data_IF_444458298308
#
_entry.id   IF_444458298308
#
_cell.length_a   1.000
_cell.length_b   1.000
_cell.length_c   1.000
_cell.angle_alpha   90.00
_cell.angle_beta   90.00
_cell.angle_gamma   90.00
#
_symmetry.space_group_name_H-M   'P 1'
#
loop_
_entity.id
_entity.type
_entity.pdbx_description
1 polymer ?
#
# COMPACT_ATOMS: atom_id res chain seq x y z
N UNK A 1 18.29 20.78 49.88
CA UNK A 1 17.85 21.16 48.45
C UNK A 1 17.98 20.58 46.94
N UNK A 2 18.22 19.45 46.74
CA UNK A 2 18.08 18.91 45.72
C UNK A 2 16.87 18.79 44.59
N UNK A 3 17.35 19.38 43.73
CA UNK A 3 16.56 19.64 42.68
C UNK A 3 16.46 18.78 41.77
N UNK A 4 14.73 17.90 41.76
CA UNK A 4 15.13 17.20 40.37
C UNK A 4 14.79 17.81 39.32
N UNK A 5 15.22 17.64 38.39
CA UNK A 5 15.22 17.79 36.93
C UNK A 5 14.15 16.77 36.35
N UNK A 6 13.32 17.10 36.00
CA UNK A 6 12.10 17.06 35.39
C UNK A 6 12.85 16.07 34.02
N UNK A 7 12.66 15.32 32.90
CA UNK A 7 12.85 15.41 31.44
C UNK A 7 11.74 15.29 30.70
N UNK A 8 12.30 17.07 30.32
CA UNK A 8 11.23 17.79 29.58
C UNK A 8 11.59 16.69 28.07
N UNK A 9 10.37 15.97 27.76
CA UNK A 9 9.20 15.65 26.76
C UNK A 9 9.50 16.05 25.73
N UNK A 10 10.28 16.10 24.49
CA UNK A 10 10.54 16.58 23.16
C UNK A 10 10.02 16.05 22.53
N UNK A 11 8.28 16.63 22.36
CA UNK A 11 7.61 16.32 21.10
C UNK A 11 8.30 16.83 20.00
N UNK A 12 8.72 15.95 19.28
CA UNK A 12 8.63 16.16 18.32
C UNK A 12 7.29 16.66 17.04
N UNK A 13 7.06 17.51 16.63
CA UNK A 13 5.75 18.22 15.73
C UNK A 13 6.58 17.48 14.99
N UNK A 14 5.81 16.40 14.20
CA UNK A 14 6.49 16.09 12.39
C UNK A 14 5.97 17.21 11.71
N UNK A 15 7.02 18.00 11.02
CA UNK A 15 6.63 18.69 9.62
C UNK A 15 6.47 17.90 8.90
N UNK A 16 5.40 17.13 9.06
CA UNK A 16 4.42 16.53 7.98
C UNK A 16 4.10 17.37 6.28
N UNK A 17 4.65 18.58 6.47
CA UNK A 17 5.07 19.24 5.52
C UNK A 17 6.00 18.92 4.67
N UNK A 18 7.48 18.07 4.76
CA UNK A 18 8.41 17.75 4.34
C UNK A 18 8.10 16.95 3.20
N UNK A 19 8.51 16.86 1.54
CA UNK A 19 8.82 15.91 1.27
C UNK A 19 9.87 15.25 1.16
N UNK A 20 10.08 13.96 1.09
CA UNK A 20 11.11 13.01 1.50
C UNK A 20 11.71 12.48 0.34
N UNK A 21 10.33 12.39 -1.32
CA UNK A 21 10.45 11.53 -1.79
C UNK A 21 9.69 12.33 -3.10
N UNK A 22 10.48 12.54 -4.37
CA UNK A 22 9.39 13.01 -5.49
C UNK A 22 9.91 12.54 -6.51
N UNK A 23 8.69 12.39 -7.31
CA UNK A 23 8.86 11.86 -9.34
C UNK A 23 7.77 13.28 -9.91
N UNK A 24 9.05 14.17 -10.40
CA UNK A 24 8.07 15.46 -11.15
C UNK A 24 8.28 15.11 -12.41
N UNK A 25 6.79 15.03 -13.60
CA UNK A 25 6.63 14.90 -14.82
C UNK A 25 7.35 13.35 -15.23
N UNK A 26 7.72 12.65 -14.59
CA UNK A 26 8.81 11.87 -14.87
C UNK A 26 7.83 10.25 -15.28
N UNK A 27 8.97 10.38 -16.97
CA UNK A 27 8.22 9.18 -17.86
C UNK A 27 9.70 7.90 -17.92
N UNK A 28 8.98 6.43 -18.09
CA UNK A 28 9.88 6.13 -18.36
C UNK A 28 9.47 4.94 -18.91
N UNK A 29 10.41 4.72 -20.21
CA UNK A 29 10.13 3.36 -21.25
C UNK A 29 11.26 2.62 -21.01
N UNK A 30 10.24 1.29 -21.81
CA UNK A 30 11.37 0.08 -22.03
C UNK A 30 10.76 -0.06 -23.55
N UNK A 31 11.82 0.19 -24.18
CA UNK A 31 10.82 0.31 -25.64
C UNK A 31 10.47 0.66 -26.45
N UNK A 32 9.08 0.02 -26.71
CA UNK A 32 8.18 0.73 -27.11
C UNK A 32 7.01 0.62 -25.74
N UNK A 33 7.31 0.04 -24.77
CA UNK A 33 6.45 -0.04 -23.45
C UNK A 33 6.60 1.31 -22.65
N UNK A 34 5.51 2.12 -22.55
CA UNK A 34 5.68 3.24 -21.71
C UNK A 34 5.02 2.72 -20.32
N UNK A 35 6.13 2.73 -19.22
CA UNK A 35 6.11 2.21 -18.26
C UNK A 35 5.25 3.40 -17.13
N UNK A 36 5.90 4.84 -17.70
CA UNK A 36 5.22 5.90 -16.56
C UNK A 36 5.49 7.28 -17.84
N UNK A 37 4.44 7.62 -17.55
CA UNK A 37 3.72 8.97 -18.59
C UNK A 37 3.95 10.21 -17.52
N UNK A 38 4.30 11.11 -17.69
CA UNK A 38 4.57 12.65 -17.02
C UNK A 38 4.16 12.23 -15.65
N UNK A 39 4.37 11.27 -14.36
CA UNK A 39 4.18 11.21 -13.56
C UNK A 39 4.31 11.81 -12.35
N UNK A 40 3.47 12.83 -12.27
CA UNK A 40 4.05 13.78 -10.59
C UNK A 40 3.31 13.20 -9.27
N UNK A 41 4.36 12.65 -8.49
CA UNK A 41 4.03 11.86 -7.33
C UNK A 41 5.05 12.44 -5.79
N UNK A 42 4.68 12.37 -4.95
CA UNK A 42 5.26 12.45 -3.99
C UNK A 42 4.83 11.81 -2.50
N UNK A 43 6.06 11.83 -1.75
CA UNK A 43 5.52 11.06 -0.25
C UNK A 43 6.08 12.09 -0.01
N UNK A 44 5.71 12.37 1.36
CA UNK A 44 6.21 13.41 2.74
C UNK A 44 6.38 12.53 3.57
N UNK A 45 6.91 13.25 4.85
CA UNK A 45 7.79 12.44 6.09
C UNK A 45 6.59 11.76 6.74
N UNK A 46 6.77 10.96 7.50
CA UNK A 46 6.18 10.17 8.20
C UNK A 46 4.57 9.59 7.77
N UNK A 47 4.45 9.32 7.02
CA UNK A 47 3.06 8.96 6.23
C UNK A 47 3.24 7.77 5.59
N UNK A 48 2.55 6.90 5.47
CA UNK A 48 2.29 5.31 4.64
C UNK A 48 1.80 5.71 3.21
N UNK A 49 2.31 5.62 1.97
CA UNK A 49 1.75 5.89 1.13
C UNK A 49 1.67 4.44 0.30
N UNK A 50 0.25 4.27 -0.01
CA UNK A 50 0.07 3.15 -0.92
C UNK A 50 -0.15 3.02 -2.34
N UNK A 51 0.85 2.67 -3.06
CA UNK A 51 0.85 2.92 -4.70
C UNK A 51 -0.12 1.46 -4.98
N UNK A 52 -1.10 1.46 -5.64
CA UNK A 52 -1.98 0.82 -5.72
C UNK A 52 -2.05 0.29 -7.41
N UNK A 53 -2.28 0.03 -7.90
CA UNK A 53 -2.50 -0.81 -9.18
C UNK A 53 -2.16 -1.97 -9.91
N UNK A 54 -2.95 -2.23 -10.77
CA UNK A 54 -2.63 -3.89 -11.75
C UNK A 54 -1.20 -4.21 -11.59
N UNK A 55 -0.75 -5.81 -12.29
CA UNK A 55 0.41 -6.03 -12.71
C UNK A 55 0.60 -5.09 -13.90
N UNK A 56 1.83 -4.99 -13.96
CA UNK A 56 2.37 -3.65 -15.48
C UNK A 56 1.61 -2.22 -15.17
N UNK A 57 1.09 -2.04 -14.11
CA UNK A 57 0.94 -0.24 -14.31
C UNK A 57 1.62 0.52 -13.73
N UNK A 58 3.26 0.10 -13.43
CA UNK A 58 4.74 0.73 -13.10
C UNK A 58 4.49 0.97 -11.75
N UNK A 59 3.72 0.43 -11.27
CA UNK A 59 4.30 0.55 -9.17
C UNK A 59 5.95 0.41 -9.27
N UNK A 60 6.53 -0.93 -9.89
CA UNK A 60 7.85 -0.92 -9.23
C UNK A 60 8.77 -0.71 -10.05
N UNK A 61 8.28 -0.09 -10.74
CA UNK A 61 8.91 0.98 -12.20
C UNK A 61 9.66 2.46 -11.02
N UNK A 62 8.36 3.04 -10.94
CA UNK A 62 8.54 4.40 -9.62
C UNK A 62 9.33 3.56 -8.64
N UNK A 63 9.36 2.95 -7.99
CA UNK A 63 10.37 2.51 -6.75
C UNK A 63 11.64 2.21 -7.27
N UNK A 64 11.98 1.81 -8.26
CA UNK A 64 13.23 1.73 -9.50
C UNK A 64 13.73 3.03 -8.72
N UNK A 65 13.08 3.48 -9.72
CA UNK A 65 13.15 5.26 -10.12
C UNK A 65 13.25 5.91 -9.04
N UNK A 66 12.96 6.18 -7.57
CA UNK A 66 13.22 6.58 -6.09
C UNK A 66 14.51 5.71 -5.46
N UNK A 67 14.92 4.47 -5.72
CA UNK A 67 15.61 3.90 -5.35
C UNK A 67 17.18 4.10 -6.17
N UNK A 68 17.40 5.29 -7.11
CA UNK A 68 18.05 5.32 -8.01
C UNK A 68 18.73 4.16 -8.72
N UNK A 69 18.18 2.72 -8.84
CA UNK A 69 18.15 2.19 -9.75
C UNK A 69 18.25 1.94 -11.27
N UNK A 70 17.27 2.91 -11.59
CA UNK A 70 17.21 2.93 -12.83
C UNK A 70 16.75 5.04 -13.28
N UNK A 71 17.24 5.15 -14.68
CA UNK A 71 16.94 6.32 -14.82
C UNK A 71 15.65 6.86 -15.67
N UNK A 72 15.14 7.71 -15.55
CA UNK A 72 14.13 8.30 -16.09
C UNK A 72 14.35 8.59 -17.68
N UNK A 73 13.38 8.51 -18.29
CA UNK A 73 13.71 9.30 -19.78
C UNK A 73 13.79 10.69 -20.13
N UNK A 74 12.58 11.46 -18.68
CA UNK A 74 12.48 12.73 -18.80
C UNK A 74 11.91 13.35 -17.70
N UNK A 75 12.04 14.01 -16.85
CA UNK A 75 11.52 14.45 -15.80
C UNK A 75 12.61 14.62 -14.29
N UNK A 76 11.90 14.82 -13.28
CA UNK A 76 12.98 14.85 -12.17
C UNK A 76 12.50 13.51 -11.45
N UNK A 77 13.45 12.89 -10.60
CA UNK A 77 13.72 12.25 -9.18
C UNK A 77 14.42 12.81 -8.30
N UNK A 78 13.49 12.83 -6.91
CA UNK A 78 14.55 13.03 -5.80
C UNK A 78 13.95 12.41 -4.46
N UNK A 79 15.27 12.08 -3.39
CA UNK A 79 14.65 11.78 -2.40
C UNK A 79 15.92 12.74 -1.76
N UNK A 80 15.03 12.86 -0.34
CA UNK A 80 15.84 13.77 0.34
C UNK A 80 16.19 15.18 0.09
N UNK A 81 15.85 15.52 -0.89
CA UNK A 81 16.01 16.85 -1.80
C UNK A 81 17.10 16.67 -2.69
N UNK A 82 17.96 15.02 -2.89
CA UNK A 82 18.74 15.00 -3.37
C UNK A 82 18.34 14.06 -4.57
N UNK A 83 19.44 13.54 -4.99
CA UNK A 83 19.55 12.16 -6.45
C UNK A 83 19.29 11.32 -5.47
N UNK A 84 18.81 10.67 -5.74
CA UNK A 84 18.27 9.36 -5.26
C UNK A 84 20.07 7.97 -4.99
N UNK A 85 21.00 8.50 -5.89
CA UNK A 85 21.98 7.89 -6.29
C UNK A 85 23.28 8.22 -5.61
N UNK A 86 22.72 9.20 -4.30
CA UNK A 86 23.56 10.02 -3.36
C UNK A 86 23.76 9.00 -2.43
N UNK A 87 25.00 8.70 -2.08
CA UNK A 87 24.96 7.68 -0.68
C UNK A 87 24.80 8.28 0.44
N UNK A 88 24.52 9.14 0.79
CA UNK A 88 23.85 9.70 2.28
C UNK A 88 22.24 9.40 2.12
N UNK A 89 21.38 9.28 1.25
CA UNK A 89 20.06 9.76 0.87
C UNK A 89 19.90 7.83 0.87
N UNK A 90 20.82 7.26 0.19
CA UNK A 90 20.95 5.33 0.36
C UNK A 90 21.02 4.81 1.98
N UNK A 91 21.98 5.88 2.68
CA UNK A 91 21.96 5.70 4.29
C UNK A 91 20.94 5.68 4.31
N UNK A 92 20.20 6.76 4.31
CA UNK A 92 18.93 6.99 4.63
C UNK A 92 17.30 5.89 4.60
N UNK A 93 18.07 5.23 3.74
CA UNK A 93 16.56 4.80 2.81
C UNK A 93 16.68 2.85 3.15
N UNK A 94 15.96 2.48 3.50
CA UNK A 94 15.97 0.97 3.33
C UNK A 94 14.82 0.40 2.26
N UNK A 95 15.01 -0.63 1.75
CA UNK A 95 14.58 -1.53 0.73
C UNK A 95 14.29 -2.82 0.54
N UNK A 96 12.35 -3.13 0.48
CA UNK A 96 12.62 -4.61 -0.17
C UNK A 96 11.75 -4.88 -1.16
N UNK A 97 12.49 -5.27 -2.60
CA UNK A 97 12.27 -5.62 -3.64
C UNK A 97 11.88 -7.00 -3.90
N UNK A 98 10.23 -7.01 -5.02
CA UNK A 98 9.87 -8.25 -4.66
C UNK A 98 10.52 -9.43 -5.41
N UNK A 99 11.98 -9.03 -6.42
CA UNK A 99 13.22 -9.71 -6.83
C UNK A 99 14.16 -9.93 -5.55
N UNK A 100 13.84 -10.18 -4.64
CA UNK A 100 15.11 -9.52 -3.55
C UNK A 100 16.07 -11.58 -3.64
N UNK A 101 17.08 -11.52 -4.15
CA UNK A 101 17.83 -13.00 -4.27
C UNK A 101 19.30 -12.93 -3.05
N UNK A 102 18.96 -13.38 -2.26
CA UNK A 102 20.36 -13.24 -1.13
C UNK A 102 21.06 -14.74 -0.85
N UNK A 103 22.53 -14.84 -0.92
CA UNK A 103 22.40 -16.19 -0.45
C UNK A 103 22.10 -17.25 0.15
N UNK A 104 21.76 -18.56 -0.37
CA UNK A 104 21.21 -19.25 0.54
C UNK A 104 21.59 -19.68 1.47
N UNK A 105 23.07 -19.70 1.47
CA UNK A 105 23.85 -20.85 2.71
C UNK A 105 24.07 -20.02 4.07
N UNK A 106 23.68 -18.80 3.61
CA UNK A 106 23.72 -17.67 5.01
C UNK A 106 22.38 -18.30 6.19
N UNK A 107 23.22 -18.12 7.32
CA UNK A 107 22.11 -18.30 8.46
C UNK A 107 21.12 -16.92 8.22
N UNK A 108 20.36 -16.68 9.27
CA UNK A 108 19.31 -15.60 8.76
C UNK A 108 20.18 -14.28 9.90
N UNK A 109 20.53 -14.51 10.74
CA UNK A 109 21.48 -13.62 11.75
C UNK A 109 22.55 -13.23 10.46
N UNK A 110 23.37 -14.30 10.01
CA UNK A 110 24.24 -13.22 9.33
C UNK A 110 23.92 -12.64 8.09
N UNK A 111 23.21 -12.95 7.27
CA UNK A 111 22.22 -11.67 6.72
C UNK A 111 22.16 -10.61 6.87
N UNK A 112 21.40 -10.31 8.18
CA UNK A 112 21.24 -9.34 9.37
C UNK A 112 22.54 -8.88 9.29
N UNK A 113 23.77 -9.53 10.17
CA UNK A 113 24.66 -8.74 10.13
C UNK A 113 25.67 -8.20 9.04
N UNK A 114 26.03 -9.14 7.79
CA UNK A 114 26.55 -8.59 6.47
C UNK A 114 25.73 -7.17 6.33
N UNK A 115 24.34 -7.06 6.45
CA UNK A 115 23.77 -5.73 5.64
C UNK A 115 23.78 -4.91 6.65
N UNK A 116 23.84 -5.01 8.55
CA UNK A 116 24.17 -3.70 9.08
C UNK A 116 25.45 -2.99 8.67
N UNK A 117 26.55 -3.59 8.21
CA UNK A 117 27.90 -3.30 7.71
C UNK A 117 27.87 -2.31 7.11
N UNK A 118 26.74 -2.57 6.44
CA UNK A 118 26.83 -1.12 5.21
C UNK A 118 26.18 0.28 5.86
N UNK A 119 25.78 0.07 7.25
CA UNK A 119 25.38 1.44 7.79
C UNK A 119 26.07 1.86 8.55
N UNK A 120 25.83 3.07 9.39
CA UNK A 120 26.92 3.70 10.49
C UNK A 120 26.61 3.57 11.77
N UNK A 121 24.88 3.52 11.64
CA UNK A 121 24.55 3.25 13.28
C UNK A 121 22.92 2.38 12.96
N UNK A 122 23.42 1.02 12.51
CA UNK A 122 22.40 0.05 12.68
C UNK A 122 21.31 -0.27 13.85
N UNK A 123 20.34 -0.72 13.71
CA UNK A 123 19.65 -1.40 14.62
C UNK A 123 19.90 -2.69 15.16
N UNK A 124 20.23 -3.23 16.47
CA UNK A 124 20.69 -4.23 17.17
C UNK A 124 20.12 -5.46 16.68
N UNK A 125 20.90 -6.68 16.61
CA UNK A 125 20.13 -8.00 15.95
C UNK A 125 19.06 -8.31 16.62
N UNK A 126 19.35 -8.32 17.74
CA UNK A 126 17.79 -8.97 18.63
C UNK A 126 16.60 -7.94 18.25
N UNK A 127 17.00 -6.59 17.90
CA UNK A 127 15.96 -5.80 18.00
C UNK A 127 15.33 -5.89 16.01
N UNK A 128 16.25 -6.43 15.30
CA UNK A 128 15.48 -6.54 14.13
C UNK A 128 14.98 -8.10 14.11
N UNK A 129 15.19 -8.42 14.69
CA UNK A 129 14.52 -10.18 14.79
C UNK A 129 12.90 -10.12 15.24
N UNK A 130 13.14 -9.02 16.20
CA UNK A 130 12.43 -9.03 16.80
C UNK A 130 11.06 -8.42 16.13
N UNK A 131 11.40 -7.03 15.40
CA UNK A 131 10.60 -6.88 14.67
C UNK A 131 10.38 -7.86 13.55
N UNK A 132 11.41 -8.16 12.83
CA UNK A 132 11.16 -8.74 11.47
C UNK A 132 9.95 -10.57 11.92
N UNK A 133 10.13 -11.03 13.57
CA UNK A 133 9.36 -12.08 13.84
C UNK A 133 10.51 -13.09 13.27
N UNK A 134 11.29 -12.96 13.82
CA UNK A 134 12.56 -14.10 13.47
C UNK A 134 13.84 -14.63 14.19
N UNK A 135 13.26 -14.37 15.81
CA UNK A 135 13.49 -15.26 16.85
C UNK A 135 14.50 -16.14 16.84
N UNK A 136 13.13 -17.31 16.64
CA UNK A 136 13.37 -18.26 16.82
C UNK A 136 13.69 -19.01 14.84
N UNK A 137 14.12 -18.20 14.07
CA UNK A 137 14.71 -18.38 12.84
C UNK A 137 15.90 -17.90 12.72
N UNK A 138 16.78 -17.36 14.01
CA UNK A 138 18.07 -16.74 14.00
C UNK A 138 19.15 -17.75 13.40
N UNK A 139 19.44 -18.75 13.79
CA UNK A 139 20.41 -19.85 13.55
C UNK A 139 20.05 -20.98 12.07
N UNK A 140 18.69 -20.20 11.50
CA UNK A 140 18.56 -21.26 10.64
C UNK A 140 19.10 -21.03 8.98
N UNK A 141 19.59 -21.55 7.86
CA UNK A 141 19.84 -21.18 6.72
C UNK A 141 18.57 -20.51 5.80
N UNK A 142 18.77 -19.35 5.30
CA UNK A 142 17.63 -18.92 3.85
C UNK A 142 17.13 -20.30 3.04
N UNK A 143 18.11 -21.00 2.77
CA UNK A 143 17.45 -21.86 1.75
C UNK A 143 16.30 -22.83 3.02
N UNK A 144 16.55 -23.19 4.33
CA UNK A 144 15.46 -23.64 5.44
C UNK A 144 14.26 -22.95 5.01
N UNK A 145 14.29 -21.91 4.91
CA UNK A 145 13.14 -21.18 4.99
C UNK A 145 11.65 -21.47 3.86
N UNK A 146 10.65 -21.33 4.31
CA UNK A 146 9.12 -21.18 3.58
C UNK A 146 9.76 -20.13 3.03
N UNK A 147 8.30 -19.81 1.68
CA UNK A 147 8.44 -18.28 1.33
C UNK A 147 8.20 -17.32 2.21
N UNK A 148 7.11 -17.36 3.19
CA UNK A 148 6.79 -16.17 4.18
C UNK A 148 8.06 -15.64 4.99
N UNK A 149 8.75 -16.58 5.46
CA UNK A 149 9.63 -16.69 6.03
C UNK A 149 11.15 -15.59 5.71
N UNK A 150 11.25 -16.29 4.16
CA UNK A 150 11.91 -15.50 3.28
C UNK A 150 11.58 -14.20 3.36
N UNK A 151 10.36 -14.06 3.42
CA UNK A 151 9.95 -12.61 3.07
C UNK A 151 9.99 -11.62 4.06
N UNK A 152 10.44 -12.11 5.39
CA UNK A 152 10.25 -11.35 6.75
C UNK A 152 12.09 -11.80 6.91
N UNK A 153 12.70 -11.93 6.59
CA UNK A 153 14.15 -11.78 6.05
C UNK A 153 14.30 -10.71 5.23
N UNK A 154 14.10 -11.14 3.96
CA UNK A 154 13.74 -9.66 3.69
C UNK A 154 13.46 -8.08 4.00
N UNK A 155 12.52 -8.37 4.59
CA UNK A 155 11.93 -7.10 5.52
C UNK A 155 12.69 -6.65 6.78
N UNK A 156 13.67 -7.91 7.30
CA UNK A 156 14.51 -7.63 8.14
C UNK A 156 15.81 -6.70 7.86
N UNK A 157 16.11 -6.85 6.01
CA UNK A 157 17.33 -6.59 5.82
C UNK A 157 16.87 -5.04 5.17
N UNK A 158 15.38 -4.46 4.89
CA UNK A 158 15.05 -3.54 4.95
C UNK A 158 15.00 -2.51 5.99
N UNK A 159 15.17 -2.55 7.22
CA UNK A 159 15.03 -2.05 8.32
C UNK A 159 16.39 -2.01 9.02
N UNK A 160 17.13 -2.84 9.05
CA UNK A 160 18.54 -3.44 10.01
C UNK A 160 19.46 -1.68 9.62
N UNK A 161 19.39 -1.31 8.97
CA UNK A 161 20.21 0.35 8.66
C UNK A 161 19.10 1.44 9.13
N UNK A 162 18.04 1.39 10.31
CA UNK A 162 17.16 2.37 10.81
C UNK A 162 16.81 3.31 10.06
N UNK A 163 16.90 3.06 8.44
CA UNK A 163 16.43 4.02 7.83
C UNK A 163 14.81 4.94 7.92
N UNK A 164 15.01 6.20 7.39
CA UNK A 164 13.85 7.34 7.62
C UNK A 164 12.34 6.78 6.62
N UNK A 165 12.90 6.42 5.18
CA UNK A 165 11.90 6.00 4.48
C UNK A 165 12.38 4.50 4.00
N UNK A 166 11.31 3.64 4.09
CA UNK A 166 11.01 2.46 3.69
C UNK A 166 10.62 2.47 2.26
N UNK A 167 11.19 1.38 1.29
CA UNK A 167 10.31 1.40 0.07
C UNK A 167 10.18 -0.26 0.43
N UNK A 168 8.92 -0.87 0.20
CA UNK A 168 7.59 -1.79 0.40
C UNK A 168 7.30 -2.11 -0.92
N UNK A 169 8.19 -3.09 -1.55
CA UNK A 169 7.17 -3.86 -3.25
C UNK A 169 6.71 -5.32 -3.07
N UNK A 170 5.78 -4.71 -2.71
CA UNK A 170 4.86 -6.37 -2.22
C UNK A 170 5.31 -7.20 -1.31
N UNK A 171 5.40 -6.54 0.16
CA UNK A 171 5.90 -7.19 0.89
C UNK A 171 4.65 -8.46 1.45
N UNK A 172 3.67 -8.25 1.34
CA UNK A 172 2.51 -9.44 1.81
C UNK A 172 2.74 -10.44 1.03
N UNK A 173 3.10 -10.63 0.13
CA UNK A 173 2.90 -11.35 -1.59
C UNK A 173 3.87 -12.80 -0.73
N UNK A 174 2.75 -13.68 -0.78
CA UNK A 174 3.27 -15.43 -0.40
C UNK A 174 3.16 -15.60 1.95
N UNK A 175 2.58 -14.45 1.76
CA UNK A 175 2.09 -14.27 3.52
C UNK A 175 0.83 -14.88 3.40
N UNK A 176 0.67 -15.70 4.71
CA UNK A 176 -0.83 -16.00 5.43
C UNK A 176 -1.34 -14.89 6.05
N UNK A 177 -2.66 -14.78 6.18
CA UNK A 177 -3.12 -13.84 7.05
C UNK A 177 -2.97 -13.68 8.27
N UNK A 178 -2.37 -14.22 9.07
CA UNK A 178 -2.03 -13.90 10.31
C UNK A 178 -0.04 -13.72 9.83
N UNK A 179 0.34 -13.97 9.59
CA UNK A 179 2.25 -13.15 8.96
C UNK A 179 1.69 -11.87 8.54
N UNK A 180 0.61 -11.71 7.74
CA UNK A 180 0.33 -10.09 6.92
C UNK A 180 -0.19 -9.49 8.02
N UNK A 181 -1.08 -9.95 8.96
CA UNK A 181 -1.09 -8.48 10.08
C UNK A 181 0.02 -8.53 10.62
N UNK A 182 0.38 -9.20 11.53
CA UNK A 182 2.17 -8.80 12.16
C UNK A 182 2.61 -7.93 11.56
N UNK A 183 3.00 -8.27 10.21
CA UNK A 183 3.90 -7.23 9.20
C UNK A 183 3.29 -6.13 9.02
N UNK A 184 1.65 -5.99 8.82
CA UNK A 184 1.16 -4.56 8.74
C UNK A 184 1.19 -4.11 10.43
N UNK A 185 1.21 -4.65 11.72
CA UNK A 185 1.12 -4.09 12.85
C UNK A 185 2.99 -3.40 13.16
N UNK A 186 4.03 -4.00 12.71
CA UNK A 186 5.14 -3.66 12.41
C UNK A 186 5.28 -2.32 11.82
N UNK A 187 4.62 -2.66 9.85
CA UNK A 187 4.78 -0.96 9.39
C UNK A 187 3.87 -0.17 10.22
N UNK A 188 3.06 -0.20 10.84
CA UNK A 188 2.49 1.05 11.84
C UNK A 188 3.42 1.56 12.80
N UNK A 189 4.10 0.30 13.68
CA UNK A 189 4.97 0.38 14.29
C UNK A 189 6.25 1.44 14.17
N UNK A 190 6.49 1.20 12.50
CA UNK A 190 7.17 1.78 12.25
C UNK A 190 7.40 3.19 12.19
N UNK A 191 5.79 3.80 11.00
CA UNK A 191 5.53 4.96 11.27
C UNK A 191 4.94 5.71 12.87
N UNK A 192 4.79 5.44 13.85
CA UNK A 192 4.32 5.69 14.89
C UNK A 192 5.95 6.44 15.71
N UNK A 193 7.30 5.47 15.37
CA UNK A 193 8.31 6.09 15.48
C UNK A 193 9.26 6.81 14.70
N UNK A 194 8.47 7.85 13.64
CA UNK A 194 8.80 8.56 12.55
C UNK A 194 8.97 8.31 11.15
N UNK A 195 8.96 6.92 10.95
CA UNK A 195 9.33 6.27 9.80
C UNK A 195 8.66 6.55 8.28
N UNK A 196 8.88 6.98 7.46
CA UNK A 196 8.18 6.96 5.92
C UNK A 196 8.03 5.62 5.15
N UNK A 197 6.86 4.98 4.83
CA UNK A 197 6.63 4.51 4.22
C UNK A 197 5.89 4.40 3.13
N UNK A 198 6.20 3.90 1.65
CA UNK A 198 6.32 3.80 0.35
C UNK A 198 5.60 2.16 -0.19
N UNK A 199 4.79 1.65 0.12
CA UNK A 199 4.63 0.48 -0.18
C UNK A 199 3.89 0.21 -1.62
N UNK A 200 4.39 -0.55 -2.34
CA UNK A 200 3.23 -1.25 -3.34
C UNK A 200 2.38 -2.51 -3.42
N UNK A 201 1.37 -2.49 -3.67
CA UNK A 201 0.71 -3.49 -3.76
C UNK A 201 -0.63 -3.51 -4.97
N UNK A 202 -1.06 -4.86 -5.07
CA UNK A 202 -2.39 -4.79 -5.71
C UNK A 202 -3.47 -5.73 -4.62
N UNK A 203 -3.02 -5.86 -3.72
CA UNK A 203 -3.98 -5.99 -1.86
C UNK A 203 -5.13 -4.93 -1.46
N UNK A 204 -6.38 -4.29 -2.03
CA UNK A 204 -6.85 -3.43 -1.86
C UNK A 204 -6.74 -3.08 -0.37
N UNK A 205 -6.62 -4.79 0.46
CA UNK A 205 -7.41 -4.28 2.39
C UNK A 205 -5.86 -4.41 2.56
N UNK A 206 -4.57 -3.97 2.08
CA UNK A 206 -3.45 -3.98 2.67
C UNK A 206 -3.20 -2.34 2.15
N UNK A 207 -4.04 -1.53 1.13
CA UNK A 207 -4.11 -0.46 0.87
C UNK A 207 -5.03 -0.06 1.99
N UNK A 208 -6.20 -0.39 2.56
CA UNK A 208 -6.80 0.04 3.37
C UNK A 208 -6.63 0.02 4.30
N UNK A 209 -6.14 -1.67 4.95
CA UNK A 209 -5.25 -1.20 6.25
C UNK A 209 -4.28 -0.05 7.16
N UNK A 210 -3.28 0.02 5.67
CA UNK A 210 -2.07 0.28 6.42
C UNK A 210 -2.18 2.29 5.73
N UNK A 211 -2.43 2.63 4.45
CA UNK A 211 -2.23 4.22 3.50
C UNK A 211 -3.34 5.17 4.56
N UNK A 212 -1.88 6.07 4.60
CA UNK A 212 -2.37 7.52 5.08
C UNK A 212 -2.85 8.31 3.77
N UNK A 213 -2.35 8.02 2.90
CA UNK A 213 -2.85 8.07 1.36
C UNK A 213 -2.76 6.73 0.45
N UNK A 214 -3.63 6.95 -0.37
CA UNK A 214 -3.07 5.75 -1.70
C UNK A 214 -3.26 6.47 -2.90
N UNK A 215 -2.41 6.11 -4.17
CA UNK A 215 -2.06 6.91 -5.30
C UNK A 215 -2.14 5.41 -6.23
N UNK A 216 -3.40 5.76 -7.15
CA UNK A 216 -3.64 4.74 -7.79
C UNK A 216 -3.39 4.89 -9.21
N UNK A 217 -1.84 3.66 -9.60
CA UNK A 217 -1.48 3.76 -10.82
C UNK A 217 -2.03 2.93 -12.05
N UNK A 218 -2.44 3.23 -13.06
CA UNK A 218 -2.68 2.78 -14.37
C UNK A 218 -1.81 2.80 -15.48
N UNK A 219 -1.68 2.30 -16.25
CA UNK A 219 -0.93 1.98 -17.78
C UNK A 219 0.24 3.40 -17.31
N UNK A 220 1.19 3.63 -16.15
CA UNK A 220 1.62 4.39 -16.10
C UNK A 220 1.25 5.68 -15.42
N UNK A 221 0.10 6.01 -15.81
CA UNK A 221 -0.32 6.65 -15.23
C UNK A 221 -0.68 6.97 -13.82
N UNK A 222 -1.27 8.25 -13.18
CA UNK A 222 -1.84 8.06 -11.79
C UNK A 222 -3.45 9.11 -11.81
N UNK A 223 -4.15 7.74 -11.92
CA UNK A 223 -5.70 8.16 -12.28
C UNK A 223 -6.11 8.36 -10.91
N UNK A 224 -5.83 8.39 -9.77
CA UNK A 224 -6.93 8.91 -8.67
C UNK A 224 -5.69 9.11 -7.32
N UNK A 225 -5.78 9.81 -6.65
CA UNK A 225 -5.19 10.21 -5.25
C UNK A 225 -5.73 10.47 -3.81
N UNK A 226 -5.57 10.02 -3.00
CA UNK A 226 -6.08 10.76 -1.35
C UNK A 226 -6.17 9.83 -0.14
N UNK A 227 -7.25 9.99 0.40
CA UNK A 227 -7.35 8.89 1.90
C UNK A 227 -7.77 7.45 1.25
N UNK A 228 -7.74 6.42 1.97
CA UNK A 228 -8.76 4.96 1.40
C UNK A 228 -10.04 5.59 1.21
N UNK A 229 -10.56 6.39 2.31
CA UNK A 229 -11.77 7.00 2.64
C UNK A 229 -12.32 7.63 1.22
N UNK A 230 -11.31 8.64 0.66
CA UNK A 230 -11.67 9.33 -0.44
C UNK A 230 -11.78 8.92 -1.86
N UNK A 231 -10.99 7.58 -1.77
CA UNK A 231 -11.08 6.45 -2.93
C UNK A 231 -12.28 6.21 -3.06
N UNK A 232 -12.25 5.47 -1.66
CA UNK A 232 -13.52 4.68 -2.11
C UNK A 232 -15.16 5.46 -1.98
N UNK A 233 -14.90 6.65 -1.43
CA UNK A 233 -16.18 7.99 -2.33
C UNK A 233 -16.52 8.30 -3.49
N UNK A 234 -14.92 8.06 -4.35
CA UNK A 234 -14.96 8.27 -5.84
C UNK A 234 -16.15 7.14 -6.66
N UNK A 235 -16.81 6.40 -5.56
CA UNK A 235 -17.32 5.46 -6.25
C UNK A 235 -19.03 5.85 -5.75
N UNK A 236 -19.62 5.90 -6.45
CA UNK A 236 -20.66 6.43 -6.17
C UNK A 236 -21.87 5.29 -5.40
N UNK A 237 -21.96 4.67 -4.63
CA UNK A 237 -22.83 3.85 -4.07
C UNK A 237 -22.27 2.87 -2.71
N UNK A 238 -23.53 2.32 -1.98
CA UNK A 238 -23.47 1.71 -0.77
C UNK A 238 -23.66 0.31 -1.25
N UNK A 239 -23.34 -0.71 -1.11
CA UNK A 239 -24.01 -2.45 -1.69
C UNK A 239 -24.74 -2.58 -0.19
N UNK A 240 -25.65 -2.69 -0.40
CA UNK A 240 -26.95 -3.55 -0.11
C UNK A 240 -27.02 -4.95 -0.20
N UNK A 241 -26.56 -6.07 0.97
CA UNK A 241 -26.72 -7.21 0.73
C UNK A 241 -27.91 -7.72 1.53
N UNK A 242 -29.01 -8.65 1.29
CA UNK A 242 -30.41 -9.08 1.65
C UNK A 242 -31.34 -10.68 1.41
N UNK A 243 -31.78 -11.15 1.94
CA UNK A 243 -32.47 -12.08 1.39
C UNK A 243 -33.54 -11.34 1.36
N UNK A 244 -34.44 -11.89 0.13
CA UNK A 244 -36.12 -11.13 0.16
C UNK A 244 -36.62 -12.09 -1.23
N UNK A 245 -38.02 -11.86 -0.72
CA UNK A 245 -38.81 -12.16 -1.64
C UNK A 245 -39.42 -11.47 -2.92
N UNK A 246 -38.83 -10.07 -2.99
CA UNK A 246 -39.25 -9.06 -4.34
C UNK A 246 -38.16 -9.77 -5.25
N UNK A 247 -38.72 -9.30 -6.36
CA UNK A 247 -38.21 -9.94 -7.71
C UNK A 247 -36.95 -8.83 -8.24
N UNK A 248 -36.13 -9.79 -8.87
CA UNK A 248 -34.87 -8.77 -9.76
C UNK A 248 -35.57 -7.29 -10.06
N UNK A 249 -36.43 -7.57 -10.97
CA UNK A 249 -37.09 -6.79 -12.05
C UNK A 249 -37.84 -5.77 -11.09
N UNK A 250 -38.48 -5.90 -10.22
CA UNK A 250 -38.69 -4.94 -8.67
C UNK A 250 -37.68 -4.41 -7.88
N UNK A 251 -36.73 -4.81 -7.81
CA UNK A 251 -35.68 -4.21 -6.44
C UNK A 251 -34.88 -3.01 -7.70
N UNK A 252 -34.77 -3.64 -9.40
CA UNK A 252 -34.02 -2.35 -10.30
C UNK A 252 -35.14 -1.15 -10.48
N UNK A 253 -36.45 -1.40 -10.15
CA UNK A 253 -37.11 -0.07 -10.04
C UNK A 253 -37.42 0.57 -8.80
N UNK A 254 -36.41 -0.14 -7.73
CA UNK A 254 -36.82 1.55 -6.48
C UNK A 254 -35.52 2.17 -7.00
N UNK A 255 -35.83 3.39 -6.58
CA UNK A 255 -35.09 5.15 -6.78
C UNK A 255 -33.71 4.79 -6.16
N UNK A 256 -32.95 5.20 -6.97
CA UNK A 256 -31.31 4.92 -6.40
C UNK A 256 -30.78 3.75 -6.92
N UNK A 257 -31.67 2.67 -7.09
CA UNK A 257 -30.63 1.58 -7.46
C UNK A 257 -29.99 1.82 -8.88
N UNK A 258 -28.74 1.39 -8.65
CA UNK A 258 -28.54 1.52 -9.67
C UNK A 258 -27.69 -0.22 -10.18
N UNK A 259 -27.85 -1.09 -9.67
CA UNK A 259 -27.08 -2.31 -10.30
C UNK A 259 -27.95 -3.31 -9.77
N UNK A 260 -28.41 -4.39 -9.66
CA UNK A 260 -28.93 -5.96 -8.73
C UNK A 260 -28.45 -7.01 -9.67
N UNK A 261 -27.80 -7.59 -8.45
CA UNK A 261 -26.50 -9.07 -8.58
C UNK A 261 -27.52 -9.98 -7.97
N UNK A 262 -27.84 -11.39 -8.31
CA UNK A 262 -28.35 -12.75 -7.09
C UNK A 262 -26.70 -12.66 -7.02
N UNK A 263 -26.58 -12.82 -5.69
CA UNK A 263 -25.86 -14.51 -4.99
C UNK A 263 -26.21 -15.12 -4.67
N UNK A 264 -26.06 -16.05 -4.96
CA UNK A 264 -26.51 -17.62 -4.38
C UNK A 264 -27.91 -17.69 -3.68
N UNK A 265 -28.27 -17.23 -2.12
CA UNK A 265 -29.62 -17.12 -1.83
C UNK A 265 -30.06 -15.47 -1.30
N UNK A 266 -28.84 -14.94 -1.62
CA UNK A 266 -29.04 -13.35 -1.15
C UNK A 266 -29.46 -12.30 -2.71
N UNK A 267 -29.46 -11.08 -2.40
CA UNK A 267 -29.61 -10.10 -3.73
C UNK A 267 -28.43 -9.26 -3.27
N UNK A 268 -27.59 -9.01 -4.45
CA UNK A 268 -26.59 -7.66 -3.86
C UNK A 268 -27.12 -6.25 -4.61
N UNK A 269 -27.72 -5.29 -3.94
CA UNK A 269 -27.93 -4.25 -4.52
C UNK A 269 -26.86 -3.26 -4.19
N UNK A 270 -26.43 -2.52 -5.46
CA UNK A 270 -25.44 -1.22 -5.63
C UNK A 270 -26.90 0.04 -5.91
N UNK A 271 -26.51 0.88 -4.47
CA UNK A 271 -27.26 2.16 -4.64
C UNK A 271 -26.46 3.22 -4.17
N UNK A 272 -26.78 4.97 -4.94
CA UNK A 272 -26.62 6.02 -4.46
C UNK A 272 -26.93 6.02 -2.81
N UNK A 273 -27.73 6.00 -2.87
CA UNK A 273 -28.71 6.82 -1.07
C UNK A 273 -29.21 4.95 -0.46
N UNK A 274 -27.91 4.72 0.16
CA UNK A 274 -28.23 2.77 0.15
C UNK A 274 -29.44 3.19 1.36
N UNK A 275 -29.61 4.71 1.76
CA UNK A 275 -30.64 4.62 3.25
C UNK A 275 -31.64 4.87 2.69
N UNK A 276 -32.32 5.30 1.41
CA UNK A 276 -33.84 5.81 0.93
C UNK A 276 -33.57 3.64 0.29
N UNK A 277 -33.07 3.09 -0.04
CA UNK A 277 -33.41 1.75 -0.88
C UNK A 277 -33.44 1.20 0.74
N UNK A 278 -33.40 1.07 1.57
CA UNK A 278 -33.62 0.22 2.62
C UNK A 278 -34.56 0.45 3.30
N UNK A 279 -35.10 1.88 3.21
CA UNK A 279 -36.13 1.98 3.73
C UNK A 279 -37.88 1.42 2.38
N UNK A 280 -37.25 1.59 1.65
CA UNK A 280 -38.40 1.09 0.47
C UNK A 280 -38.23 -0.48 0.97
N UNK A 281 -37.20 -1.48 0.75
CA UNK A 281 -37.05 -2.54 0.79
C UNK A 281 -37.48 -3.28 1.81
N UNK A 282 -37.28 -2.47 3.18
CA UNK A 282 -38.40 -2.97 4.35
C UNK A 282 -39.88 -2.46 4.33
N UNK A 283 -40.13 -1.62 3.62
CA UNK A 283 -41.63 -1.06 2.91
C UNK A 283 -42.32 -1.92 2.66
N UNK A 284 -41.64 -3.17 1.60
CA UNK A 284 -41.78 -3.96 0.10
C UNK A 284 -41.87 -5.41 0.84
N UNK A 285 -40.93 -5.85 1.72
CA UNK A 285 -40.77 -6.62 1.97
C UNK A 285 -40.98 -7.30 3.55
N UNK A 286 -41.64 -7.26 3.83
CA UNK A 286 -41.54 -7.68 5.77
C UNK A 286 -41.26 -8.89 5.79
N UNK A 287 -40.36 -10.07 5.14
CA UNK A 287 -39.66 -10.95 5.47
C UNK A 287 -38.21 -11.14 4.94
N UNK A 288 -37.79 -9.56 4.61
CA UNK A 288 -36.53 -9.53 4.08
C UNK A 288 -35.69 -9.53 5.93
N UNK A 289 -34.71 -10.78 5.39
CA UNK A 289 -33.41 -11.24 6.27
C UNK A 289 -32.48 -10.75 5.93
N UNK A 290 -31.28 -11.14 7.08
CA UNK A 290 -29.48 -10.87 6.40
C UNK A 290 -29.34 -9.74 5.72
N UNK A 291 -29.82 -8.55 6.63
CA UNK A 291 -29.50 -7.09 5.73
C UNK A 291 -28.40 -6.86 6.29
N UNK A 292 -27.20 -6.41 5.03
CA UNK A 292 -26.33 -6.15 5.41
C UNK A 292 -26.10 -4.57 4.39
N UNK A 293 -25.62 -3.44 5.34
CA UNK A 293 -25.10 -2.33 4.41
C UNK A 293 -23.75 -2.27 4.52
N UNK A 294 -22.74 -1.97 3.01
CA UNK A 294 -21.49 -1.75 3.48
C UNK A 294 -21.26 -0.64 2.49
N UNK A 295 -20.81 0.25 2.96
CA UNK A 295 -19.97 1.19 1.75
C UNK A 295 -19.02 0.13 0.52
N UNK A 296 -19.38 0.63 -0.45
CA UNK A 296 -18.04 0.36 -1.61
C UNK A 296 -17.22 0.54 -0.87
N UNK A 297 -16.32 -1.05 -1.16
CA UNK A 297 -14.80 -1.19 -1.01
C UNK A 297 -13.93 -0.77 -1.81
N UNK A 298 -12.60 -0.85 -1.32
CA UNK A 298 -11.80 0.07 -2.31
C UNK A 298 -11.49 -1.09 -3.62
N UNK A 299 -12.14 -2.17 -3.33
CA UNK A 299 -12.03 -2.89 -4.91
C UNK A 299 -13.36 -2.28 -5.55
N UNK A 300 -14.16 -2.01 -5.27
CA UNK A 300 -15.33 -0.99 -5.68
C UNK A 300 -14.81 -0.28 -6.79
N UNK A 301 -14.16 0.77 -5.77
CA UNK A 301 -13.69 2.36 -6.23
C UNK A 301 -12.20 2.04 -7.41
N UNK A 302 -11.57 1.17 -6.85
CA UNK A 302 -10.33 1.10 -7.83
C UNK A 302 -10.85 0.14 -9.10
N UNK A 303 -11.84 -0.59 -9.67
CA UNK A 303 -12.42 -1.72 -10.41
C UNK A 303 -13.12 -0.02 -11.26
N UNK A 304 -13.87 0.77 -11.26
CA UNK A 304 -14.37 1.87 -11.41
C UNK A 304 -13.23 2.72 -12.39
N UNK A 305 -12.33 2.95 -11.36
CA UNK A 305 -11.64 4.17 -11.71
C UNK A 305 -10.62 3.36 -13.21
N UNK A 306 -10.07 2.37 -12.64
CA UNK A 306 -9.68 1.42 -14.18
C UNK A 306 -10.50 1.34 -15.32
N UNK A 307 -11.73 0.91 -15.32
CA UNK A 307 -12.37 1.24 -16.33
C UNK A 307 -12.67 2.16 -16.85
N UNK A 308 -13.16 3.41 -16.38
CA UNK A 308 -13.44 4.95 -17.50
C UNK A 308 -12.31 5.34 -17.77
N UNK A 309 -11.07 4.73 -17.00
CA UNK A 309 -9.78 5.30 -17.86
C UNK A 309 -8.97 4.51 -19.19
N UNK A 310 -10.26 3.28 -19.13
CA UNK A 310 -9.76 2.79 -20.60
C UNK A 310 -10.79 3.46 -21.97
N UNK A 311 -11.56 4.16 -21.76
CA UNK A 311 -12.61 4.81 -22.61
C UNK A 311 -12.31 6.42 -22.90
N UNK A 312 -11.13 7.16 -22.29
CA UNK A 312 -10.77 8.48 -22.62
C UNK A 312 -9.71 8.28 -23.65
N UNK A 313 -8.99 7.19 -24.09
CA UNK A 313 -7.75 7.09 -24.48
C UNK A 313 -8.53 6.46 -26.72
N UNK A 314 -9.77 6.61 -27.13
CA UNK A 314 -10.33 6.12 -27.86
C UNK A 314 -10.99 6.71 -28.95
N UNK A 315 -10.96 8.32 -28.22
CA UNK A 315 -11.66 9.68 -29.29
C UNK A 315 -10.48 10.84 -29.22
N UNK A 316 -9.68 10.61 -30.15
CA UNK A 316 -8.77 11.57 -30.85
C UNK A 316 -7.78 10.79 -32.28
N UNK A 317 -8.80 10.56 -33.33
CA UNK A 317 -8.19 10.66 -34.70
C UNK A 317 -8.83 11.35 -35.06
#
# INVERSE_FOLDING_TARGET
MIATMQPTEIESKKDSSLIVASLDGVTKNYGAVRALQAVNFSVRAGEVVSLLGPNGAGKTTAVKLLLGLIQPNSGKVRVFDGNPTNPENRMRTGAMLQVGRVPETLRVREHIDLFSTYYENPLPLAEVLTIAGLEKLRDRKYAELSGGQKQRVLFALAICGDPDLLFLDEPTVGLDVEARRLLWDEIRRLVDRGKTVLLTTHYLQEADALADRVVVLNQGQIIAEGTPAEIKSKTSGKRIRCTTSLSLASLRQIQGVSEVKEDREAVEIHAAEAELVVRELLARDSMLTGLEVTSAGLEEAFLALTQDGGQNGKHSN
#
